data_IF_422929625741
#
_entry.id   IF_422929625741
#
_cell.length_a   1.000
_cell.length_b   1.000
_cell.length_c   1.000
_cell.angle_alpha   90.00
_cell.angle_beta   90.00
_cell.angle_gamma   90.00
#
_symmetry.space_group_name_H-M   'P 1'
#
loop_
_entity.id
_entity.type
_entity.pdbx_description
1 polymer ?
#
# COMPACT_ATOMS: atom_id res chain seq x y z
N UNK A 1 3.31 30.18 -8.05
CA UNK A 1 2.57 29.91 -6.89
C UNK A 1 1.67 28.60 -6.74
N UNK A 2 1.12 27.97 -7.50
CA UNK A 2 0.49 26.65 -7.85
C UNK A 2 1.23 25.43 -8.27
N UNK A 3 2.41 25.58 -8.33
CA UNK A 3 3.51 24.40 -8.25
C UNK A 3 4.07 23.73 -6.89
N UNK A 4 3.61 24.47 -5.90
CA UNK A 4 3.66 24.06 -4.28
C UNK A 4 2.98 23.27 -4.03
N UNK A 5 1.64 23.93 -4.50
CA UNK A 5 0.19 23.46 -3.70
C UNK A 5 0.47 21.71 -4.80
N UNK A 6 1.11 21.30 -5.90
CA UNK A 6 0.83 20.17 -6.90
C UNK A 6 2.03 19.29 -5.53
N UNK A 7 2.79 20.01 -5.28
CA UNK A 7 4.08 18.80 -4.45
C UNK A 7 3.05 18.46 -3.54
N UNK A 8 2.69 19.34 -3.05
CA UNK A 8 2.26 18.92 -1.56
C UNK A 8 0.81 17.63 -1.71
N UNK A 9 0.11 18.11 -2.20
CA UNK A 9 -1.11 17.16 -2.94
C UNK A 9 -0.32 16.15 -3.33
N UNK A 10 0.44 15.61 -3.88
CA UNK A 10 1.19 14.47 -4.39
C UNK A 10 1.77 13.69 -3.28
N UNK A 11 2.40 14.55 -2.18
CA UNK A 11 3.31 14.26 -1.02
C UNK A 11 2.03 13.89 0.03
N UNK A 12 0.58 14.29 0.40
CA UNK A 12 -0.48 13.98 1.31
C UNK A 12 -1.06 12.63 0.37
N UNK A 13 -0.98 12.89 -0.91
CA UNK A 13 -1.49 10.87 -2.11
C UNK A 13 -0.46 9.90 -1.52
N UNK A 14 0.68 10.09 -1.49
CA UNK A 14 1.72 9.21 -1.12
C UNK A 14 1.22 9.27 0.61
N UNK A 15 1.39 9.83 1.67
CA UNK A 15 1.54 9.51 2.67
C UNK A 15 -0.18 9.24 2.93
N UNK A 16 -1.00 9.43 2.45
CA UNK A 16 -2.55 8.81 2.50
C UNK A 16 -2.49 7.38 2.11
N UNK A 17 -1.13 6.54 1.75
CA UNK A 17 -1.52 4.95 0.69
C UNK A 17 -2.87 5.29 -0.26
N UNK A 18 -2.96 6.28 -1.34
CA UNK A 18 -3.79 6.35 -2.20
C UNK A 18 -2.55 5.92 -3.25
N UNK A 19 -1.18 5.99 -3.20
CA UNK A 19 -0.48 4.80 -4.39
C UNK A 19 0.05 3.66 -3.71
N UNK A 20 -0.36 3.44 -2.72
CA UNK A 20 0.07 2.12 -1.72
C UNK A 20 0.13 1.20 -2.43
N UNK A 21 -0.81 0.91 -3.63
CA UNK A 21 -1.26 -0.01 -4.21
C UNK A 21 -0.76 -0.26 -6.08
N UNK A 22 -0.17 0.72 -5.80
CA UNK A 22 0.72 0.81 -6.73
C UNK A 22 2.01 0.75 -6.93
N UNK A 23 2.98 1.00 -5.61
CA UNK A 23 3.88 0.49 -5.30
C UNK A 23 4.28 -0.58 -5.03
N UNK A 24 2.83 -0.78 -4.12
CA UNK A 24 3.14 -2.59 -4.35
C UNK A 24 2.99 -3.89 -5.58
N UNK A 25 2.48 -2.91 -6.88
CA UNK A 25 2.73 -3.40 -7.77
C UNK A 25 3.91 -3.45 -8.28
N UNK A 26 4.38 -2.29 -8.43
CA UNK A 26 6.02 -1.91 -8.69
C UNK A 26 6.93 -3.17 -8.02
N UNK A 27 6.83 -3.22 -6.50
CA UNK A 27 7.61 -3.98 -5.93
C UNK A 27 7.06 -5.54 -6.36
N UNK A 28 6.23 -6.27 -6.39
CA UNK A 28 5.39 -7.29 -7.14
C UNK A 28 6.30 -7.44 -8.27
N UNK A 29 6.02 -6.79 -9.19
CA UNK A 29 7.19 -6.81 -10.35
C UNK A 29 8.06 -6.81 -10.15
N UNK A 30 8.67 -6.14 -9.71
CA UNK A 30 10.44 -6.21 -9.97
C UNK A 30 11.24 -7.47 -9.03
N UNK A 31 10.40 -8.07 -7.85
CA UNK A 31 10.71 -8.93 -7.17
C UNK A 31 10.48 -10.15 -7.49
N UNK A 32 8.56 -10.50 -7.83
CA UNK A 32 8.10 -11.77 -7.86
C UNK A 32 7.80 -11.78 -9.34
N UNK A 33 8.42 -10.67 -10.03
CA UNK A 33 8.33 -11.31 -12.13
C UNK A 33 8.59 -12.74 -12.40
N UNK A 34 9.03 -13.72 -11.23
CA UNK A 34 8.78 -15.18 -12.03
C UNK A 34 7.96 -15.97 -10.94
N UNK A 35 7.22 -15.60 -9.82
CA UNK A 35 6.15 -16.42 -9.07
C UNK A 35 5.08 -16.11 -10.03
N UNK A 36 4.78 -18.19 -9.95
CA UNK A 36 3.43 -18.36 -10.24
C UNK A 36 1.99 -17.57 -9.34
N UNK A 37 2.67 -16.92 -8.51
CA UNK A 37 1.45 -16.79 -7.97
C UNK A 37 0.52 -15.23 -8.45
N UNK A 38 -0.45 -14.70 -8.48
CA UNK A 38 -0.64 -13.47 -9.01
C UNK A 38 -0.61 -12.17 -8.31
N UNK A 39 -0.25 -11.15 -8.35
CA UNK A 39 -0.26 -10.27 -7.45
C UNK A 39 -1.56 -9.79 -6.43
N UNK A 40 -1.57 -9.22 -5.33
CA UNK A 40 -2.99 -9.65 -4.38
C UNK A 40 -3.92 -8.26 -5.25
N UNK A 41 -4.90 -8.53 -5.30
CA UNK A 41 -5.97 -7.62 -5.77
C UNK A 41 -6.19 -6.42 -4.62
N UNK A 42 -6.35 -5.28 -5.46
CA UNK A 42 -6.77 -4.11 -4.36
C UNK A 42 -7.11 -4.29 -2.89
N UNK A 43 -8.34 -5.13 -3.23
CA UNK A 43 -9.35 -4.96 -2.12
C UNK A 43 -8.38 -6.11 -1.14
N UNK A 44 -7.95 -7.34 -1.41
CA UNK A 44 -7.03 -7.86 -0.78
C UNK A 44 -5.72 -7.02 -0.15
N UNK A 45 -5.30 -6.45 -0.55
CA UNK A 45 -3.99 -5.64 0.37
C UNK A 45 -4.63 -4.95 1.22
N UNK A 46 -5.70 -3.74 0.90
CA UNK A 46 -5.83 -3.36 1.90
C UNK A 46 -7.06 -4.44 2.86
N UNK A 47 -7.33 -5.22 2.67
CA UNK A 47 -7.85 -5.65 3.63
C UNK A 47 -6.85 -6.70 4.52
N UNK A 48 -5.25 -7.10 3.90
CA UNK A 48 -4.73 -7.65 4.85
C UNK A 48 -4.11 -6.21 5.96
N UNK A 49 -3.59 -5.31 5.41
CA UNK A 49 -3.62 -3.95 5.88
C UNK A 49 -4.15 -3.88 6.66
N UNK A 50 -5.63 -3.63 6.74
CA UNK A 50 -6.53 -3.69 8.21
C UNK A 50 -6.75 -4.13 9.03
N UNK A 51 -6.61 -5.50 8.28
CA UNK A 51 -6.15 -7.31 9.54
C UNK A 51 -5.15 -6.88 10.33
N UNK A 52 -3.94 -6.62 9.27
CA UNK A 52 -2.71 -6.21 10.72
C UNK A 52 -2.90 -5.01 11.49
N UNK A 53 -3.95 -3.88 11.18
CA UNK A 53 -3.81 -2.51 12.27
C UNK A 53 -4.94 -3.54 13.78
N UNK A 54 -5.62 -4.15 13.09
CA UNK A 54 -6.92 -4.69 14.09
C UNK A 54 -6.79 -6.12 14.64
N UNK A 55 -6.48 -6.81 14.14
CA UNK A 55 -5.12 -8.37 14.79
C UNK A 55 -4.07 -7.86 15.79
N UNK A 56 -4.63 -7.86 16.69
CA UNK A 56 -3.49 -7.30 17.89
C UNK A 56 -3.96 -6.73 18.74
N UNK A 57 -5.45 -7.25 19.81
CA UNK A 57 -5.19 -7.26 21.46
C UNK A 57 -4.00 -8.55 21.48
N UNK A 58 -3.06 -7.74 21.62
CA UNK A 58 -1.41 -8.89 22.03
C UNK A 58 -1.89 -8.96 23.54
N UNK A 59 -2.95 -9.68 24.60
CA UNK A 59 -3.24 -9.90 25.39
C UNK A 59 -1.79 -10.56 25.83
N UNK A 60 -1.03 -10.07 26.48
CA UNK A 60 0.07 -10.64 27.13
C UNK A 60 -1.14 -11.63 28.41
N UNK A 61 -0.75 -12.74 28.07
CA UNK A 61 -0.73 -14.02 28.89
C UNK A 61 0.62 -14.17 29.42
#
# INVERSE_FOLDING_TARGET
MVLRLKRVWRAVRQLSGDDAYERYLRHYANHHQGNKEPPLTKAEFFKRWQDGLWDGVKRCC
#
